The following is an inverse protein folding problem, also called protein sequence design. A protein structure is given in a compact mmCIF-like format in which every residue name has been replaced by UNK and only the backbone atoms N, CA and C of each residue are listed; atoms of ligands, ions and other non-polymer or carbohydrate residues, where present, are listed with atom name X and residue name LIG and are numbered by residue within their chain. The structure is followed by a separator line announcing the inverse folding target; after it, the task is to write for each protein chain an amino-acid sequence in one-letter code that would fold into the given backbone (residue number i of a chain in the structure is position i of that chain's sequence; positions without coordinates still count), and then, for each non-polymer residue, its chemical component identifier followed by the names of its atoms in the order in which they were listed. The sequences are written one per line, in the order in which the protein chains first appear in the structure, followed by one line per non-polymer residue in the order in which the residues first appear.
data_IF_881240853793
#
_entry.id   IF_881240853793
#
_cell.length_a   1.000
_cell.length_b   1.000
_cell.length_c   1.000
_cell.angle_alpha   90.00
_cell.angle_beta   90.00
_cell.angle_gamma   90.00
#
_symmetry.space_group_name_H-M   'P 1'
#
loop_
_entity.id
_entity.type
_entity.pdbx_description
1 polymer ?
#
# COMPACT_ATOMS: atom_id res chain seq x y z
N UNK A 1 -16.60 18.81 12.00
CA UNK A 1 -15.51 18.77 12.88
C UNK A 1 -14.35 18.32 11.73
N UNK A 2 -13.88 19.21 11.01
CA UNK A 2 -12.39 19.38 10.76
C UNK A 2 -10.56 19.02 10.64
N UNK A 3 -10.65 18.08 10.23
CA UNK A 3 -9.00 17.59 10.56
C UNK A 3 -7.82 18.74 10.93
N UNK A 4 -8.29 20.17 9.56
CA UNK A 4 -7.35 21.49 9.52
C UNK A 4 -7.48 21.91 10.73
N UNK A 5 -8.96 22.01 11.39
CA UNK A 5 -8.87 22.39 13.22
C UNK A 5 -7.88 21.71 13.81
N UNK A 6 -8.01 20.69 13.68
CA UNK A 6 -6.83 19.68 14.81
C UNK A 6 -5.38 20.12 14.19
N UNK A 7 -4.99 19.85 13.35
CA UNK A 7 -3.65 20.89 12.71
C UNK A 7 -3.53 21.95 13.28
N UNK A 8 -4.62 23.06 13.13
CA UNK A 8 -4.31 24.27 13.39
C UNK A 8 -3.87 24.17 15.07
N UNK A 9 -4.59 23.65 15.65
CA UNK A 9 -4.21 23.85 17.29
C UNK A 9 -2.77 23.20 17.58
N UNK A 10 -2.38 21.90 16.75
CA UNK A 10 -1.05 21.73 17.21
C UNK A 10 0.26 22.59 16.45
N UNK A 11 -0.37 23.32 15.21
CA UNK A 11 -0.08 24.47 15.01
C UNK A 11 0.44 25.47 15.76
N UNK A 12 -0.38 26.24 16.42
CA UNK A 12 -0.15 27.20 17.44
C UNK A 12 0.40 26.64 18.89
N UNK A 13 0.22 25.33 19.12
CA UNK A 13 1.54 24.95 20.09
C UNK A 13 2.53 24.71 19.86
N UNK A 14 2.77 24.53 18.53
CA UNK A 14 4.19 24.51 17.94
C UNK A 14 4.77 22.87 17.77
N UNK A 15 3.95 22.53 18.21
CA UNK A 15 4.14 20.87 18.38
C UNK A 15 4.07 20.11 17.01
N UNK A 16 3.40 21.02 15.79
CA UNK A 16 2.92 20.13 14.76
C UNK A 16 4.31 20.23 14.10
N UNK A 17 4.81 18.66 13.02
CA UNK A 17 5.96 18.60 12.48
C UNK A 17 5.47 18.72 10.77
N UNK A 18 5.88 19.29 10.29
CA UNK A 18 5.69 19.45 8.32
C UNK A 18 6.75 18.81 7.94
N UNK A 19 5.94 17.65 6.84
CA UNK A 19 7.45 16.79 6.31
C UNK A 19 7.04 17.54 4.35
N UNK A 20 8.35 17.67 4.09
CA UNK A 20 8.03 18.11 2.55
C UNK A 20 8.15 16.66 1.77
N UNK A 21 6.79 16.25 1.21
CA UNK A 21 6.93 15.57 -0.04
C UNK A 21 7.28 15.58 -1.60
N UNK A 22 8.18 14.75 -1.47
CA UNK A 22 9.00 15.31 -2.72
C UNK A 22 7.87 14.72 -4.02
N UNK A 23 8.76 15.41 -4.97
CA UNK A 23 7.90 14.91 -6.51
C UNK A 23 8.58 13.06 -6.76
N UNK A 24 9.34 12.61 -6.08
CA UNK A 24 9.57 11.35 -6.72
C UNK A 24 8.53 10.57 -5.77
N UNK A 25 7.47 10.89 -5.22
CA UNK A 25 6.01 10.03 -4.61
C UNK A 25 5.12 10.18 -5.38
N UNK A 26 4.15 9.21 -5.61
CA UNK A 26 3.01 9.31 -6.37
C UNK A 26 1.80 9.49 -5.31
N UNK A 27 1.44 10.84 -4.68
CA UNK A 27 0.09 10.67 -4.34
C UNK A 27 -1.28 11.02 -4.59
N UNK A 28 -2.06 9.65 -4.49
CA UNK A 28 -3.24 9.56 -5.20
C UNK A 28 -4.55 9.52 -4.38
N UNK A 29 -5.48 10.87 -4.83
CA UNK A 29 -6.70 10.58 -4.59
C UNK A 29 -7.57 10.10 -5.06
N UNK A 30 -8.56 9.41 -5.20
CA UNK A 30 -9.81 8.71 -5.89
C UNK A 30 -10.88 9.17 -5.70
N UNK A 31 -11.14 10.58 -5.71
CA UNK A 31 -12.46 11.32 -5.32
C UNK A 31 -13.28 11.48 -6.80
N UNK A 32 -12.62 11.55 -7.68
CA UNK A 32 -13.42 11.54 -9.19
C UNK A 32 -13.36 9.94 -9.86
N UNK A 33 -14.50 9.58 -11.08
CA UNK A 33 -14.46 8.52 -11.93
C UNK A 33 -12.57 9.10 -12.24
N UNK A 34 -12.37 9.67 -13.11
CA UNK A 34 -11.08 10.14 -13.68
C UNK A 34 -9.33 9.98 -12.86
N UNK A 35 -10.00 10.58 -11.41
CA UNK A 35 -8.17 10.12 -10.61
C UNK A 35 -8.35 9.05 -10.19
N UNK A 36 -9.83 8.11 -10.19
CA UNK A 36 -9.60 6.67 -9.58
C UNK A 36 -8.80 5.75 -10.75
N UNK A 37 -9.14 6.03 -12.32
CA UNK A 37 -8.89 5.54 -12.97
C UNK A 37 -7.25 5.77 -13.22
N UNK A 38 -6.53 6.47 -13.34
CA UNK A 38 -5.45 7.29 -13.27
C UNK A 38 -4.58 7.01 -12.31
N UNK A 39 -5.13 6.28 -11.13
CA UNK A 39 -4.54 5.79 -9.79
C UNK A 39 -4.36 4.48 -10.30
N UNK A 40 -5.34 3.37 -10.65
CA UNK A 40 -4.89 2.34 -10.89
C UNK A 40 -4.50 1.94 -11.82
N UNK A 41 -4.46 2.91 -13.06
CA UNK A 41 -3.62 2.42 -14.37
C UNK A 41 -2.34 2.95 -13.83
N UNK A 42 -1.95 3.81 -13.06
CA UNK A 42 -0.96 3.98 -12.05
C UNK A 42 0.05 2.50 -11.27
N UNK A 43 -1.51 1.63 -10.52
CA UNK A 43 -0.87 0.77 -9.94
C UNK A 43 -0.55 -0.44 -10.63
N UNK A 44 -1.22 -0.51 -11.50
CA UNK A 44 -1.01 -1.58 -12.76
C UNK A 44 0.33 -1.31 -13.40
N UNK A 45 0.72 -0.73 -14.00
CA UNK A 45 1.68 -0.36 -14.76
C UNK A 45 2.99 -0.84 -13.55
N UNK A 46 3.08 0.06 -12.50
CA UNK A 46 3.92 0.03 -12.07
C UNK A 46 4.28 -1.90 -11.44
N UNK A 47 3.29 -2.37 -11.13
CA UNK A 47 3.04 -4.17 -10.39
C UNK A 47 3.46 -5.20 -11.98
N UNK A 48 2.88 -4.76 -12.90
CA UNK A 48 3.62 -5.50 -14.10
C UNK A 48 4.97 -5.39 -14.63
N UNK A 49 5.64 -3.93 -14.24
CA UNK A 49 6.88 -3.73 -14.64
C UNK A 49 7.99 -4.48 -13.53
N UNK A 50 7.68 -4.53 -12.15
CA UNK A 50 8.71 -4.79 -11.05
C UNK A 50 7.92 -5.71 -10.60
N UNK A 51 7.02 -6.71 -11.41
CA UNK A 51 6.54 -7.77 -9.97
C UNK A 51 6.05 -7.83 -9.42
N UNK A 52 6.37 -6.71 -8.25
CA UNK A 52 5.29 -6.31 -7.39
C UNK A 52 3.97 -6.46 -6.92
N UNK A 53 3.57 -6.32 -5.83
CA UNK A 53 2.26 -5.87 -5.26
C UNK A 53 2.69 -4.84 -4.41
N UNK A 54 1.56 -3.47 -4.80
CA UNK A 54 1.59 -2.23 -4.27
C UNK A 54 0.79 -2.43 -2.70
N UNK A 55 1.23 -2.23 -1.33
CA UNK A 55 -0.04 -1.99 -0.35
C UNK A 55 -0.27 -3.29 -0.03
N UNK A 56 0.67 -4.39 -0.53
CA UNK A 56 0.00 -6.49 -0.08
C UNK A 56 0.35 -6.16 1.47
N UNK A 57 -0.61 -6.35 2.03
CA UNK A 57 -0.51 -6.41 3.93
C UNK A 57 0.06 -7.94 4.07
N UNK A 58 -0.07 -8.91 3.69
CA UNK A 58 0.32 -10.28 3.80
C UNK A 58 1.96 -9.94 3.90
N UNK A 59 2.40 -9.67 2.79
CA UNK A 59 3.78 -9.48 2.50
C UNK A 59 4.46 -8.14 3.44
N UNK A 60 3.47 -7.34 3.83
CA UNK A 60 4.05 -5.91 4.90
C UNK A 60 4.40 -7.10 6.20
N UNK A 61 2.96 -7.68 6.20
CA UNK A 61 3.77 -8.36 7.59
C UNK A 61 4.39 -9.76 8.08
N UNK A 62 4.84 -10.16 6.87
CA UNK A 62 5.89 -11.16 6.71
C UNK A 62 6.81 -10.71 6.87
N UNK A 63 7.19 -9.31 6.16
CA UNK A 63 8.52 -8.50 6.23
C UNK A 63 9.05 -8.13 7.65
N UNK A 64 7.56 -7.68 8.25
CA UNK A 64 7.67 -7.43 9.36
C UNK A 64 7.54 -8.38 10.67
N UNK A 65 8.05 -9.37 10.37
CA UNK A 65 7.88 -10.68 11.39
C UNK A 65 6.95 -10.95 11.86
N UNK A 66 5.10 -10.08 11.55
CA UNK A 66 4.19 -10.34 12.31
C UNK A 66 3.67 -11.47 12.20
N UNK A 67 3.78 -12.54 10.83
CA UNK A 67 3.17 -13.98 10.42
C UNK A 67 4.40 -14.43 9.78
N UNK A 68 4.68 -15.73 9.92
CA UNK A 68 5.03 -16.78 9.31
C UNK A 68 5.17 -17.16 7.79
N UNK A 69 5.81 -18.08 7.41
CA UNK A 69 5.61 -18.35 5.90
C UNK A 69 4.85 -19.20 5.74
N UNK A 70 4.09 -19.85 6.96
CA UNK A 70 3.18 -21.47 6.64
C UNK A 70 1.65 -20.06 7.02
N UNK A 71 1.79 -18.86 7.83
CA UNK A 71 0.92 -18.13 8.16
C UNK A 71 0.14 -17.98 6.08
N UNK A 72 1.36 -17.15 5.64
CA UNK A 72 1.21 -16.41 4.18
C UNK A 72 0.37 -17.68 3.26
N UNK A 73 1.20 -18.55 3.51
CA UNK A 73 0.64 -20.08 2.67
C UNK A 73 -0.67 -20.51 2.11
N UNK A 74 -1.51 -20.13 4.21
CA UNK A 74 -2.70 -20.42 4.41
C UNK A 74 -3.53 -19.43 3.70
N UNK A 75 -3.14 -17.80 3.74
CA UNK A 75 -3.97 -16.93 3.03
C UNK A 75 -3.69 -16.74 1.65
N UNK A 76 -2.40 -17.37 1.36
CA UNK A 76 -2.72 -17.34 -0.31
C UNK A 76 -3.24 -18.65 -0.83
N UNK A 77 -3.75 -19.44 -0.39
CA UNK A 77 -4.35 -21.01 -0.74
C UNK A 77 -5.81 -20.49 -1.16
N UNK A 78 -6.55 -19.74 -0.81
CA UNK A 78 -7.76 -19.44 -1.41
C UNK A 78 -7.50 -19.00 -2.65
N UNK A 79 -6.54 -18.37 -2.59
CA UNK A 79 -6.12 -17.22 -3.90
C UNK A 79 -5.37 -17.68 -4.90
N UNK A 80 -4.75 -18.99 -4.82
CA UNK A 80 -3.83 -19.71 -5.59
C UNK A 80 -4.46 -19.75 -7.21
N UNK A 81 -5.28 -19.63 -7.34
CA UNK A 81 -5.78 -19.37 -8.71
C UNK A 81 -5.58 -17.76 -9.65
N UNK A 82 -5.29 -16.84 -8.66
CA UNK A 82 -5.45 -15.43 -9.53
C UNK A 82 -3.62 -15.37 -9.33
N UNK A 83 -3.18 -14.05 -9.79
CA UNK A 83 -1.87 -13.04 -9.59
C UNK A 83 -1.34 -13.20 -8.17
N UNK A 84 -2.50 -12.77 -7.49
CA UNK A 84 -1.83 -11.93 -5.85
C UNK A 84 -1.81 -13.52 -5.23
N UNK A 85 -2.39 -14.66 -5.19
CA UNK A 85 -2.21 -16.12 -4.58
C UNK A 85 -0.73 -16.69 -5.06
N UNK A 86 -0.72 -16.33 -6.88
CA UNK A 86 0.64 -16.73 -7.17
C UNK A 86 1.92 -16.01 -6.22
N UNK A 87 1.84 -14.69 -6.71
CA UNK A 87 2.67 -13.53 -6.21
C UNK A 87 2.92 -14.03 -3.95
N UNK A 88 2.36 -13.94 -3.65
CA UNK A 88 2.52 -14.72 -2.43
C UNK A 88 3.05 -16.09 -2.00
N UNK A 89 2.55 -16.79 -2.61
CA UNK A 89 3.78 -18.41 -3.03
C UNK A 89 5.06 -17.81 -3.20
N UNK A 90 5.26 -17.00 -4.73
CA UNK A 90 6.70 -16.84 -4.98
C UNK A 90 7.34 -15.88 -3.74
N UNK A 91 6.30 -15.28 -3.24
CA UNK A 91 7.45 -14.46 -2.11
C UNK A 91 7.85 -15.07 -0.97
N UNK A 92 7.51 -16.30 0.00
CA UNK A 92 8.00 -17.01 0.80
C UNK A 92 8.60 -18.48 0.45
N UNK A 93 8.79 -18.27 -1.14
CA UNK A 93 9.84 -19.34 -1.59
C UNK A 93 9.06 -20.73 -1.97
N UNK A 94 8.12 -20.55 -3.03
CA UNK A 94 8.08 -21.69 -3.70
C UNK A 94 7.92 -21.85 -5.40
#
# INVERSE_FOLDING_TARGET
MEVTSVNAVYLEMGELTVARMGRGYGWFDTGTHDSLLEAAEFVRTLQNRQRIQIACPEEVAFDAGWIDAEQVARLAEPLRKNEYGRYLFERIGR
#
